data_IF_102557710065
#
_entry.id   IF_102557710065
#
_cell.length_a   1.000
_cell.length_b   1.000
_cell.length_c   1.000
_cell.angle_alpha   90.00
_cell.angle_beta   90.00
_cell.angle_gamma   90.00
#
_symmetry.space_group_name_H-M   'P 1'
#
loop_
_entity.id
_entity.type
_entity.pdbx_description
1 polymer ?
#
# COMPACT_ATOMS: atom_id res chain seq x y z
N UNK A 1 40.82 -30.57 -16.70
CA UNK A 1 39.96 -29.57 -17.37
C UNK A 1 38.77 -29.93 -16.15
N UNK A 2 38.96 -28.61 -15.55
CA UNK A 2 37.61 -28.66 -13.74
C UNK A 2 36.49 -27.64 -14.64
N UNK A 3 35.73 -28.47 -14.43
CA UNK A 3 34.57 -27.82 -15.18
C UNK A 3 33.94 -26.93 -13.89
N UNK A 4 33.53 -25.24 -14.63
CA UNK A 4 33.54 -24.48 -13.49
C UNK A 4 32.33 -24.84 -13.02
N UNK A 5 32.36 -24.93 -11.50
CA UNK A 5 30.82 -25.34 -10.61
C UNK A 5 29.37 -24.64 -11.48
N UNK A 6 28.77 -25.47 -11.20
CA UNK A 6 27.15 -25.34 -11.91
C UNK A 6 26.90 -24.19 -11.01
N UNK A 7 26.23 -23.05 -11.79
CA UNK A 7 25.79 -21.96 -11.03
C UNK A 7 25.17 -22.56 -10.04
N UNK A 8 24.69 -22.07 -8.74
CA UNK A 8 23.56 -22.74 -8.45
C UNK A 8 22.43 -21.27 -8.45
N UNK A 9 21.39 -22.06 -9.03
CA UNK A 9 20.45 -21.09 -8.90
C UNK A 9 19.93 -20.30 -7.96
N UNK A 10 19.86 -18.88 -7.86
CA UNK A 10 19.93 -18.24 -6.63
C UNK A 10 18.03 -18.41 -6.29
N UNK A 11 17.67 -19.02 -5.45
CA UNK A 11 16.18 -19.16 -4.95
C UNK A 11 15.14 -17.57 -5.77
N UNK A 12 14.40 -17.77 -6.01
CA UNK A 12 13.16 -16.73 -6.83
C UNK A 12 12.28 -16.79 -5.90
N UNK A 13 11.79 -15.38 -5.97
CA UNK A 13 10.62 -14.49 -4.93
C UNK A 13 9.92 -13.99 -5.54
N UNK A 14 8.70 -13.91 -5.90
CA UNK A 14 8.02 -12.74 -6.84
C UNK A 14 7.21 -11.47 -5.44
N UNK A 15 7.97 -10.54 -5.51
CA UNK A 15 7.33 -9.43 -5.00
C UNK A 15 6.21 -8.44 -5.79
N UNK A 16 5.39 -8.45 -4.86
CA UNK A 16 3.96 -7.30 -5.62
C UNK A 16 4.10 -6.31 -4.36
N UNK A 17 4.62 -5.59 -5.37
CA UNK A 17 4.97 -3.85 -4.17
C UNK A 17 4.26 -2.35 -5.17
N UNK A 18 4.38 -1.35 -4.57
CA UNK A 18 4.09 0.28 -4.99
C UNK A 18 3.63 0.78 -3.32
N UNK A 19 4.22 0.62 -2.54
CA UNK A 19 3.98 1.51 -1.64
C UNK A 19 5.51 1.58 -1.08
N UNK A 20 5.61 2.62 -0.31
CA UNK A 20 6.89 2.98 0.92
C UNK A 20 7.56 1.66 1.61
N UNK A 21 6.68 0.88 1.63
CA UNK A 21 7.75 -0.33 1.82
C UNK A 21 8.41 -1.20 1.32
N UNK A 22 8.12 -0.92 -0.18
CA UNK A 22 8.43 -1.35 -1.08
C UNK A 22 10.06 -2.03 -1.34
N UNK A 23 10.41 -0.60 -1.26
CA UNK A 23 11.60 -0.79 -1.90
C UNK A 23 12.85 -1.11 -0.19
N UNK A 24 12.32 -0.93 1.05
CA UNK A 24 13.68 -1.59 1.74
C UNK A 24 12.93 -3.01 1.91
N UNK A 25 12.16 -3.61 1.73
CA UNK A 25 11.87 -4.98 1.29
C UNK A 25 12.09 -5.22 0.16
N UNK A 26 12.22 -5.08 -0.66
CA UNK A 26 13.18 -5.75 -1.99
C UNK A 26 14.91 -5.71 -1.62
N UNK A 27 15.87 -4.69 -0.96
CA UNK A 27 16.52 -4.27 -0.29
C UNK A 27 17.24 -5.66 0.40
N UNK A 28 16.44 -5.53 1.73
CA UNK A 28 16.28 -6.81 2.42
C UNK A 28 16.66 -7.98 1.60
N UNK A 29 15.12 -8.35 0.89
CA UNK A 29 15.73 -9.31 0.46
C UNK A 29 16.79 -9.84 -0.79
N UNK A 30 17.21 -9.07 -1.76
CA UNK A 30 18.15 -9.17 -2.45
C UNK A 30 19.50 -9.48 -1.62
N UNK A 31 19.89 -8.87 -0.37
CA UNK A 31 21.27 -8.37 0.82
C UNK A 31 20.27 -10.51 1.38
N UNK A 32 19.64 -10.77 1.18
CA UNK A 32 19.26 -11.98 1.75
C UNK A 32 19.94 -13.11 0.24
N UNK A 33 19.93 -13.00 -0.82
CA UNK A 33 20.88 -13.51 -1.51
C UNK A 33 19.20 -14.08 -2.59
N UNK A 34 18.25 -13.54 -2.55
CA UNK A 34 16.62 -13.61 -3.27
C UNK A 34 16.90 -13.21 -4.46
N UNK A 35 16.71 -13.90 -5.60
CA UNK A 35 16.15 -13.67 -7.13
C UNK A 35 14.54 -12.53 -6.98
N UNK A 36 15.03 -11.58 -6.86
CA UNK A 36 13.42 -10.96 -6.44
C UNK A 36 12.61 -10.15 -8.00
N UNK A 37 11.75 -11.33 -8.46
CA UNK A 37 10.87 -10.45 -9.56
C UNK A 37 10.10 -9.50 -8.85
N UNK A 38 9.98 -8.24 -9.31
CA UNK A 38 9.18 -7.01 -8.67
C UNK A 38 8.19 -7.17 -9.41
N UNK A 39 6.44 -7.20 -8.87
CA UNK A 39 5.50 -6.19 -9.80
C UNK A 39 5.14 -5.39 -8.95
N UNK A 40 4.85 -4.09 -10.28
CA UNK A 40 4.74 -2.71 -10.23
C UNK A 40 3.78 -2.01 -10.79
N UNK A 41 2.58 -1.36 -10.74
CA UNK A 41 1.90 -0.89 -11.30
C UNK A 41 2.32 0.18 -12.07
N UNK A 42 3.23 1.21 -11.81
CA UNK A 42 3.73 1.83 -12.86
C UNK A 42 5.32 2.19 -12.59
N UNK A 43 5.62 2.90 -13.80
CA UNK A 43 7.29 2.78 -13.98
C UNK A 43 7.62 3.75 -12.80
N UNK A 44 6.70 4.75 -12.62
CA UNK A 44 7.05 5.37 -12.11
C UNK A 44 7.65 5.14 -10.36
N UNK A 45 7.09 4.02 -9.70
CA UNK A 45 7.33 2.96 -8.70
C UNK A 45 8.58 2.87 -8.55
N UNK A 46 9.02 2.59 -9.56
CA UNK A 46 10.44 1.81 -9.95
C UNK A 46 11.76 2.35 -9.44
N UNK A 47 11.37 4.34 -9.15
CA UNK A 47 12.74 5.12 -9.18
C UNK A 47 12.92 4.72 -8.25
N UNK A 48 12.03 4.41 -6.99
CA UNK A 48 12.36 4.03 -5.24
C UNK A 48 13.43 3.16 -5.21
N UNK A 49 13.65 2.24 -6.12
CA UNK A 49 14.23 0.58 -6.47
C UNK A 49 15.34 1.34 -7.05
N UNK A 50 16.89 0.69 -6.31
CA UNK A 50 17.91 0.85 -7.34
C UNK A 50 18.03 -0.53 -7.67
N UNK A 51 18.91 -0.16 -9.30
CA UNK A 51 19.59 -0.99 -9.72
C UNK A 51 20.26 -2.50 -8.98
N UNK A 52 19.91 -3.91 -9.46
CA UNK A 52 20.30 -4.83 -8.96
C UNK A 52 20.69 -6.22 -9.93
N UNK A 53 21.58 -6.61 -9.82
CA UNK A 53 21.48 -7.65 -11.00
C UNK A 53 20.35 -9.18 -10.59
N UNK A 54 19.90 -9.47 -9.52
CA UNK A 54 19.01 -9.87 -9.13
C UNK A 54 17.57 -9.32 -9.30
N UNK A 55 17.33 -8.72 -9.30
CA UNK A 55 15.95 -7.51 -9.51
C UNK A 55 15.65 -7.21 -10.71
N UNK A 56 13.98 -8.40 -10.50
CA UNK A 56 13.64 -7.99 -12.21
C UNK A 56 12.42 -7.31 -11.79
N UNK A 57 12.52 -6.22 -12.67
CA UNK A 57 10.98 -5.33 -12.84
C UNK A 57 10.14 -5.75 -13.82
N UNK A 58 8.81 -5.90 -13.05
CA UNK A 58 8.15 -5.98 -14.38
C UNK A 58 6.65 -4.94 -14.10
N UNK A 59 6.82 -4.02 -14.81
CA UNK A 59 5.93 -2.78 -14.58
C UNK A 59 4.82 -3.24 -15.57
N UNK A 60 3.41 -2.62 -14.83
CA UNK A 60 2.03 -2.76 -15.40
C UNK A 60 0.89 -3.45 -14.35
N UNK A 61 -0.42 -3.44 -14.46
CA UNK A 61 -1.20 -4.22 -14.36
C UNK A 61 -1.47 -5.32 -14.39
N UNK A 62 -1.28 -6.36 -13.44
CA UNK A 62 -2.00 -7.61 -13.54
C UNK A 62 -3.07 -7.47 -13.98
N UNK A 63 -3.43 -8.31 -14.52
CA UNK A 63 -4.79 -7.78 -15.21
C UNK A 63 -5.90 -9.11 -14.01
N UNK A 64 -5.72 -10.12 -13.86
CA UNK A 64 -6.10 -11.12 -13.22
C UNK A 64 -5.51 -12.42 -12.54
N UNK A 65 -6.13 -12.85 -12.28
CA UNK A 65 -5.88 -14.73 -11.56
C UNK A 65 -5.43 -15.33 -12.15
N UNK A 66 -5.79 -15.48 -14.00
CA UNK A 66 -5.50 -16.54 -14.50
C UNK A 66 -4.06 -15.64 -15.38
N UNK A 67 -3.70 -14.86 -14.92
CA UNK A 67 -2.65 -13.60 -15.42
C UNK A 67 -1.65 -13.79 -14.60
N UNK A 68 -1.52 -14.13 -13.50
CA UNK A 68 -0.89 -14.72 -12.78
C UNK A 68 -0.53 -16.03 -12.14
N UNK A 69 -1.14 -17.34 -12.70
CA UNK A 69 -1.59 -18.46 -12.59
C UNK A 69 -0.30 -18.44 -14.18
N UNK A 70 -0.93 -18.09 -15.11
CA UNK A 70 0.12 -18.15 -16.40
C UNK A 70 1.50 -17.94 -15.73
N UNK A 71 1.82 -16.56 -15.32
CA UNK A 71 3.09 -16.64 -15.37
C UNK A 71 3.60 -17.26 -14.41
N UNK A 72 3.17 -17.51 -13.19
CA UNK A 72 4.17 -18.61 -12.41
C UNK A 72 4.10 -20.02 -13.21
N UNK A 73 3.42 -20.74 -14.32
CA UNK A 73 3.59 -22.11 -15.45
C UNK A 73 4.64 -21.58 -16.46
N UNK A 74 4.80 -19.91 -16.26
CA UNK A 74 6.10 -19.92 -17.69
C UNK A 74 7.27 -20.03 -16.40
N UNK A 75 7.22 -19.48 -15.36
CA UNK A 75 8.15 -19.36 -14.56
C UNK A 75 8.88 -21.02 -14.33
N UNK A 76 7.71 -21.68 -14.11
CA UNK A 76 8.04 -23.35 -14.09
C UNK A 76 8.73 -24.06 -15.19
N UNK A 77 8.13 -23.68 -16.13
CA UNK A 77 8.41 -24.49 -17.72
C UNK A 77 10.15 -23.97 -17.89
N UNK A 78 10.05 -22.72 -17.38
CA UNK A 78 11.20 -22.02 -18.10
C UNK A 78 12.67 -22.42 -17.31
N UNK A 79 12.38 -23.28 -16.13
CA UNK A 79 13.47 -23.86 -15.25
C UNK A 79 13.37 -22.61 -13.84
N UNK A 80 13.00 -21.91 -13.80
CA UNK A 80 12.94 -20.67 -12.92
C UNK A 80 11.64 -20.79 -11.94
N UNK A 81 10.71 -21.57 -11.46
CA UNK A 81 10.50 -21.87 -10.22
C UNK A 81 10.38 -20.49 -8.97
N UNK A 82 9.36 -20.02 -9.02
CA UNK A 82 9.29 -19.02 -7.56
C UNK A 82 8.67 -20.02 -6.74
N UNK A 83 9.68 -19.67 -5.69
CA UNK A 83 9.48 -20.56 -4.26
C UNK A 83 8.71 -19.90 -3.24
N UNK A 84 8.22 -18.72 -3.40
CA UNK A 84 7.67 -17.64 -2.90
C UNK A 84 6.88 -16.26 -3.08
N UNK A 85 5.69 -16.36 -3.23
CA UNK A 85 5.02 -14.92 -3.38
C UNK A 85 5.14 -14.37 -1.79
N UNK A 86 5.18 -12.85 -2.31
CA UNK A 86 5.15 -12.16 -1.12
C UNK A 86 4.37 -10.98 -1.99
N UNK A 87 2.98 -10.71 -0.88
CA UNK A 87 1.94 -9.64 -1.15
C UNK A 87 2.59 -8.46 0.08
N UNK A 88 3.08 -7.50 -0.64
CA UNK A 88 3.69 -6.21 -0.11
C UNK A 88 2.77 -5.30 -0.65
N UNK A 89 1.52 -5.43 -0.69
CA UNK A 89 0.75 -4.51 -2.07
C UNK A 89 -0.41 -3.06 -0.62
N UNK A 90 -0.57 -2.12 -1.44
CA UNK A 90 -1.43 -1.53 -0.28
C UNK A 90 -2.66 -2.01 0.22
N UNK A 91 -3.11 -1.65 1.78
CA UNK A 91 -4.30 -2.63 2.12
C UNK A 91 -5.38 -2.67 1.46
N UNK A 92 -5.96 -1.55 0.86
CA UNK A 92 -6.55 -1.49 0.05
C UNK A 92 -6.96 -1.86 -1.20
N UNK A 93 -5.90 -2.54 -1.67
CA UNK A 93 -5.59 -3.31 -2.86
C UNK A 93 -6.17 -4.29 -2.90
N UNK A 94 -7.27 -4.54 -2.34
CA UNK A 94 -7.88 -5.75 -2.10
C UNK A 94 -8.22 -6.80 -3.41
N UNK A 95 -8.69 -6.17 -4.49
CA UNK A 95 -8.41 -7.12 -6.16
C UNK A 95 -7.65 -7.85 -6.12
N UNK A 96 -5.92 -7.35 -6.16
CA UNK A 96 -4.97 -8.40 -6.42
C UNK A 96 -4.46 -8.83 -5.10
N UNK A 97 -4.74 -8.61 -4.11
CA UNK A 97 -4.33 -9.18 -2.71
C UNK A 97 -5.30 -11.10 -2.57
N UNK A 98 -6.34 -10.41 -3.58
CA UNK A 98 -7.77 -12.11 -3.55
C UNK A 98 -7.28 -12.74 -4.39
N UNK A 99 -6.75 -12.07 -5.83
CA UNK A 99 -6.48 -12.56 -6.95
C UNK A 99 -5.39 -13.69 -6.15
N UNK A 100 -4.35 -13.30 -5.84
CA UNK A 100 -3.20 -13.86 -5.15
C UNK A 100 -3.60 -14.47 -4.38
N UNK A 101 -4.46 -14.43 -3.20
CA UNK A 101 -4.37 -15.94 -2.15
C UNK A 101 -5.29 -16.78 -3.24
N UNK A 102 -6.20 -16.61 -4.03
CA UNK A 102 -6.63 -17.13 -4.88
C UNK A 102 -5.95 -18.36 -5.64
N UNK A 103 -5.35 -18.03 -6.56
CA UNK A 103 -4.27 -18.53 -7.33
C UNK A 103 -3.30 -19.07 -6.43
N UNK A 104 -2.99 -18.78 -5.47
CA UNK A 104 -1.69 -19.58 -4.83
C UNK A 104 -1.82 -20.90 -3.91
N UNK A 105 -2.96 -20.46 -3.09
CA UNK A 105 -3.83 -21.44 -2.16
C UNK A 105 -4.16 -22.47 -3.15
N UNK A 106 -4.99 -22.00 -4.26
CA UNK A 106 -5.15 -23.00 -5.21
C UNK A 106 -4.33 -23.86 -5.96
N UNK A 107 -2.80 -23.35 -5.66
CA UNK A 107 -1.70 -24.34 -6.46
C UNK A 107 -0.49 -24.54 -5.31
N UNK A 108 -1.19 -24.40 -3.90
CA UNK A 108 -0.35 -24.84 -3.17
C UNK A 108 1.12 -24.17 -3.29
N UNK A 109 1.34 -22.88 -3.64
CA UNK A 109 2.50 -22.19 -4.08
C UNK A 109 1.90 -21.33 -2.72
N UNK A 110 3.41 -21.12 -1.83
CA UNK A 110 3.71 -20.48 -0.77
C UNK A 110 3.38 -18.58 -1.07
N UNK A 111 2.40 -18.11 -0.32
CA UNK A 111 2.12 -16.95 -0.55
C UNK A 111 2.23 -16.40 0.86
N UNK A 112 3.00 -15.17 1.24
CA UNK A 112 3.30 -14.00 2.67
C UNK A 112 2.70 -13.02 2.10
N UNK A 113 1.98 -12.40 2.99
CA UNK A 113 1.54 -10.75 2.91
C UNK A 113 2.47 -10.02 4.19
N UNK A 114 2.44 -8.62 3.66
CA UNK A 114 3.09 -7.90 4.69
C UNK A 114 2.11 -7.02 5.20
N UNK A 115 1.78 -7.38 6.28
CA UNK A 115 1.27 -6.92 7.38
C UNK A 115 1.22 -5.37 7.97
N UNK A 116 1.09 -4.23 7.84
CA UNK A 116 1.50 -2.94 8.29
C UNK A 116 0.79 -2.64 9.96
N UNK A 117 1.99 -2.76 10.21
CA UNK A 117 1.74 -2.42 11.77
C UNK A 117 0.09 -1.19 11.87
N UNK A 118 -0.73 -0.86 12.89
CA UNK A 118 -1.45 -0.37 13.45
C UNK A 118 -0.89 0.90 13.66
N UNK A 119 -1.30 1.97 13.29
CA UNK A 119 -1.01 3.45 14.07
C UNK A 119 -1.63 3.03 15.25
N UNK A 120 -1.00 2.95 16.81
CA UNK A 120 -1.85 2.92 18.25
C UNK A 120 -2.84 3.97 18.00
N UNK A 121 -3.69 3.31 18.63
CA UNK A 121 -5.12 4.50 18.77
C UNK A 121 -5.10 4.86 20.39
N UNK A 122 -3.24 5.29 20.90
CA UNK A 122 -3.42 6.19 21.83
C UNK A 122 -4.32 7.42 21.76
N UNK A 123 -5.20 7.82 21.40
CA UNK A 123 -5.71 9.00 21.09
C UNK A 123 -7.06 8.58 21.07
N UNK A 124 -7.84 8.75 22.39
CA UNK A 124 -9.14 8.12 22.97
C UNK A 124 -10.18 8.23 22.08
N UNK A 125 -11.15 6.70 21.78
CA UNK A 125 -12.09 6.51 21.17
C UNK A 125 -13.02 7.89 21.73
N UNK A 126 -13.82 8.98 21.13
CA UNK A 126 -14.42 10.09 21.26
C UNK A 126 -15.83 9.02 21.04
N UNK A 127 -16.58 8.95 22.30
CA UNK A 127 -17.89 8.22 22.16
C UNK A 127 -18.81 9.12 21.47
N UNK A 128 -20.30 8.72 20.72
CA UNK A 128 -21.14 9.41 20.89
C UNK A 128 -21.44 10.23 21.52
N UNK A 129 -21.61 11.41 21.16
CA UNK A 129 -22.10 12.64 21.58
C UNK A 129 -22.64 13.84 21.08
N UNK A 130 -23.00 14.27 21.46
CA UNK A 130 -24.25 15.49 20.38
C UNK A 130 -23.48 16.78 20.23
N UNK A 131 -22.68 16.62 19.83
CA UNK A 131 -21.75 18.13 19.08
C UNK A 131 -20.77 17.44 18.92
N UNK A 132 -19.89 16.53 17.48
CA UNK A 132 -18.90 16.18 16.80
C UNK A 132 -17.99 16.53 17.46
N UNK A 133 -17.49 15.65 18.77
CA UNK A 133 -16.14 15.59 19.44
C UNK A 133 -14.87 15.92 18.20
N UNK A 134 -13.98 17.00 18.15
CA UNK A 134 -13.11 16.72 17.38
C UNK A 134 -12.02 15.57 17.31
N UNK A 135 -11.82 14.55 16.81
CA UNK A 135 -11.26 13.35 16.46
C UNK A 135 -10.92 12.27 16.23
N UNK A 136 -10.47 10.99 16.42
CA UNK A 136 -10.43 10.22 15.29
C UNK A 136 -11.47 9.15 14.77
N UNK A 137 -12.44 9.19 14.04
CA UNK A 137 -13.31 8.45 14.56
C UNK A 137 -13.15 7.43 12.74
N UNK A 138 -13.24 6.30 13.01
CA UNK A 138 -13.03 4.77 11.89
C UNK A 138 -14.71 4.65 11.38
N UNK A 139 -14.58 4.92 10.34
CA UNK A 139 -15.49 4.25 8.87
C UNK A 139 -15.48 2.91 8.78
N UNK A 140 -16.61 1.88 8.65
CA UNK A 140 -16.61 0.86 8.29
C UNK A 140 -16.35 0.45 6.77
N UNK A 141 -16.90 1.76 6.25
CA UNK A 141 -16.97 1.58 4.47
C UNK A 141 -17.01 3.45 4.14
N UNK A 142 -16.92 3.64 3.19
CA UNK A 142 -17.45 4.78 2.55
C UNK A 142 -19.08 5.17 2.55
N UNK A 143 -19.76 4.39 2.43
CA UNK A 143 -21.09 4.73 2.62
C UNK A 143 -21.45 5.11 4.18
N UNK A 144 -20.56 4.91 5.17
CA UNK A 144 -21.24 5.50 6.42
C UNK A 144 -20.80 6.95 6.64
N UNK A 145 -20.41 7.76 5.13
CA UNK A 145 -20.13 8.86 5.12
C UNK A 145 -21.69 9.83 5.11
N UNK A 146 -22.89 8.83 4.53
CA UNK A 146 -23.90 9.82 4.48
C UNK A 146 -24.86 9.62 5.95
N UNK A 147 -24.18 8.96 7.19
CA UNK A 147 -25.04 9.11 8.49
C UNK A 147 -24.06 10.30 8.80
N UNK A 148 -23.72 10.90 8.25
CA UNK A 148 -22.48 12.18 8.61
C UNK A 148 -23.44 13.22 8.56
N UNK A 149 -23.11 14.49 9.57
CA UNK A 149 -23.66 15.94 9.27
C UNK A 149 -22.33 16.05 8.19
N UNK A 150 -21.77 16.54 7.59
CA UNK A 150 -20.98 17.57 7.06
C UNK A 150 -21.31 18.53 5.95
N UNK A 151 -22.44 18.95 6.04
CA UNK A 151 -23.14 19.95 5.33
C UNK A 151 -22.19 21.45 5.74
N UNK A 152 -21.58 22.42 4.87
CA UNK A 152 -20.48 23.17 5.06
C UNK A 152 -19.24 22.77 5.63
N UNK A 153 -19.08 21.75 5.95
CA UNK A 153 -17.86 21.61 6.26
C UNK A 153 -16.61 20.96 4.98
N UNK A 154 -15.60 22.16 5.35
CA UNK A 154 -14.48 21.62 4.21
C UNK A 154 -13.79 20.22 4.69
N UNK A 155 -14.26 19.66 3.46
CA UNK A 155 -13.67 18.00 4.06
C UNK A 155 -12.50 18.17 2.64
N UNK A 156 -11.30 17.46 3.23
CA UNK A 156 -10.13 17.09 2.43
C UNK A 156 -10.58 15.40 1.91
N UNK A 157 -10.26 15.15 0.64
CA UNK A 157 -10.56 13.69 0.04
C UNK A 157 -8.89 13.28 -0.07
N UNK A 158 -8.43 12.56 1.25
CA UNK A 158 -6.75 11.97 0.90
C UNK A 158 -6.97 10.46 0.73
N UNK A 159 -8.13 9.83 0.52
CA UNK A 159 -8.46 8.42 -0.32
C UNK A 159 -8.43 7.89 -1.83
N UNK A 160 -7.62 9.04 -2.61
CA UNK A 160 -7.46 8.21 -3.83
C UNK A 160 -8.21 8.51 -4.86
N UNK A 161 -8.22 8.51 -6.58
CA UNK A 161 -8.58 9.17 -7.23
C UNK A 161 -10.09 8.34 -7.21
N UNK A 162 -9.53 7.21 -7.62
CA UNK A 162 -10.63 5.88 -7.68
C UNK A 162 -11.92 6.07 -6.82
N UNK A 163 -12.33 6.24 -5.60
CA UNK A 163 -13.15 6.66 -4.42
C UNK A 163 -13.70 8.54 -4.67
N UNK A 164 -12.97 9.22 -5.49
CA UNK A 164 -13.46 10.51 -5.13
C UNK A 164 -14.80 11.32 -5.62
N UNK A 165 -15.62 10.27 -6.85
CA UNK A 165 -16.67 10.64 -7.31
C UNK A 165 -17.75 10.47 -6.37
N UNK A 166 -17.45 8.70 -6.09
CA UNK A 166 -18.64 8.21 -4.73
C UNK A 166 -18.18 8.98 -3.39
N UNK A 167 -17.23 9.44 -2.88
CA UNK A 167 -17.58 10.45 -1.87
C UNK A 167 -18.05 11.73 -2.12
N UNK A 168 -17.78 12.55 -3.00
CA UNK A 168 -18.73 13.67 -3.50
C UNK A 168 -20.14 13.39 -3.64
N UNK A 169 -20.30 12.36 -3.99
CA UNK A 169 -21.92 11.94 -4.15
C UNK A 169 -22.46 11.80 -2.56
N UNK A 170 -21.72 11.30 -1.85
CA UNK A 170 -22.15 10.77 -0.25
C UNK A 170 -22.15 12.49 0.35
N UNK A 171 -21.60 13.14 0.42
CA UNK A 171 -21.08 14.37 1.31
C UNK A 171 -21.88 15.42 0.02
N UNK A 172 -22.99 15.60 -0.47
CA UNK A 172 -23.30 16.33 -1.27
C UNK A 172 -23.62 18.27 -1.01
N UNK A 173 -23.24 17.84 0.43
CA UNK A 173 -23.23 19.76 1.50
C UNK A 173 -21.43 19.45 1.32
N UNK A 174 -21.37 18.98 1.59
CA UNK A 174 -19.55 19.58 2.04
C UNK A 174 -19.29 20.13 0.98
N UNK A 175 -17.96 21.38 1.04
CA UNK A 175 -17.19 21.85 0.24
C UNK A 175 -15.54 20.96 0.22
N UNK A 176 -15.77 20.31 -1.11
CA UNK A 176 -14.38 19.21 -1.19
C UNK A 176 -13.38 19.92 -1.67
N UNK A 177 -12.11 19.43 -0.83
CA UNK A 177 -10.80 19.59 -1.34
C UNK A 177 -10.28 18.31 -1.49
N UNK A 178 -9.36 17.99 -2.63
CA UNK A 178 -8.94 16.45 -2.88
C UNK A 178 -6.49 16.20 -2.67
N UNK A 179 -6.58 15.87 -2.29
CA UNK A 179 -4.76 15.19 -1.53
C UNK A 179 -4.42 14.19 -2.50
N UNK A 180 -4.09 13.94 -3.97
CA UNK A 180 -3.63 12.98 -5.03
C UNK A 180 -2.59 12.38 -5.22
N UNK A 181 -2.32 11.43 -5.60
CA UNK A 181 -0.78 11.20 -6.10
C UNK A 181 -0.50 12.05 -8.08
N UNK A 182 0.38 12.18 -8.07
CA UNK A 182 0.43 13.29 -9.47
C UNK A 182 0.52 12.64 -10.69
N UNK A 183 -0.51 12.08 -10.86
CA UNK A 183 -0.92 10.97 -12.10
C UNK A 183 -2.08 11.76 -13.08
N UNK A 184 -1.61 11.99 -14.16
CA UNK A 184 -3.08 12.49 -15.69
C UNK A 184 -4.10 11.99 -15.02
N UNK A 185 -4.57 10.77 -14.84
CA UNK A 185 -5.60 9.98 -14.76
C UNK A 185 -6.22 10.94 -13.12
N UNK A 186 -5.21 10.92 -12.21
CA UNK A 186 -5.69 10.92 -10.62
C UNK A 186 -6.83 12.41 -10.93
N UNK A 187 -5.43 13.87 -11.38
CA UNK A 187 -6.74 15.04 -11.96
C UNK A 187 -7.47 14.79 -12.99
N UNK A 188 -7.86 14.13 -13.62
CA UNK A 188 -9.03 13.85 -15.03
C UNK A 188 -10.20 13.20 -13.92
N UNK A 189 -9.52 12.27 -12.97
CA UNK A 189 -10.90 11.79 -12.74
C UNK A 189 -11.64 12.83 -11.21
N UNK A 190 -10.38 13.65 -10.48
CA UNK A 190 -10.91 14.70 -9.58
C UNK A 190 -11.61 15.86 -10.51
N UNK A 191 -11.89 16.27 -11.65
CA UNK A 191 -12.20 17.07 -12.60
C UNK A 191 -13.45 16.68 -12.54
N UNK A 192 -13.50 14.92 -13.25
CA UNK A 192 -15.09 14.96 -13.70
C UNK A 192 -15.58 14.17 -11.98
N UNK A 193 -15.32 14.31 -10.92
CA UNK A 193 -15.95 14.26 -10.01
C UNK A 193 -16.51 15.85 -9.59
N UNK A 194 -16.32 16.81 -10.26
CA UNK A 194 -16.71 18.33 -10.22
C UNK A 194 -15.38 18.76 -9.23
N UNK A 195 -14.59 18.37 -8.49
CA UNK A 195 -13.66 19.53 -7.96
C UNK A 195 -12.72 20.33 -8.88
N UNK A 196 -12.92 21.52 -8.33
CA UNK A 196 -12.35 22.91 -9.14
C UNK A 196 -10.88 22.75 -9.07
N UNK A 197 -10.13 22.82 -10.11
CA UNK A 197 -8.51 22.76 -10.24
C UNK A 197 -7.86 23.68 -8.97
N UNK A 198 -8.09 24.44 -8.21
CA UNK A 198 -7.32 25.07 -7.07
C UNK A 198 -7.65 24.59 -5.91
N UNK A 199 -8.51 23.56 -5.52
CA UNK A 199 -9.07 22.22 -4.89
C UNK A 199 -8.50 20.94 -4.73
N UNK A 200 -7.19 20.91 -5.57
CA UNK A 200 -6.75 19.82 -6.18
C UNK A 200 -5.39 20.07 -5.71
N UNK A 201 -4.83 19.11 -4.88
CA UNK A 201 -3.53 18.91 -4.87
C UNK A 201 -2.82 17.83 -5.23
N UNK A 202 -2.04 17.71 -6.03
CA UNK A 202 -1.16 16.61 -6.54
C UNK A 202 0.40 16.50 -5.91
N UNK A 203 0.35 15.26 -5.02
CA UNK A 203 1.22 15.39 -3.86
C UNK A 203 2.16 13.58 -3.99
N UNK A 204 3.06 13.63 -3.79
CA UNK A 204 3.83 12.28 -3.44
C UNK A 204 3.58 12.27 -1.87
N UNK A 205 3.43 11.11 -1.24
CA UNK A 205 3.54 10.98 0.50
C UNK A 205 5.50 10.93 0.22
N UNK A 206 5.38 11.25 1.01
CA UNK A 206 7.41 10.56 1.51
C UNK A 206 8.04 11.90 2.69
N UNK A 207 8.87 11.23 3.07
CA UNK A 207 9.51 12.03 3.71
C UNK A 207 10.32 13.31 2.96
N UNK A 208 9.72 14.22 3.61
CA UNK A 208 10.60 15.54 2.80
C UNK A 208 12.01 15.64 2.93
N UNK A 209 12.52 16.52 2.85
CA UNK A 209 14.03 16.60 2.95
C UNK A 209 15.09 17.01 4.10
N UNK A 210 13.68 16.35 5.02
CA UNK A 210 14.51 17.06 6.34
C UNK A 210 13.45 15.49 7.39
N UNK A 211 12.90 14.91 6.63
CA UNK A 211 12.50 13.34 7.37
C UNK A 211 10.94 13.23 7.76
N UNK A 212 10.59 12.37 8.57
CA UNK A 212 9.12 12.53 8.37
C UNK A 212 8.62 13.68 9.65
N UNK A 213 9.30 14.82 9.64
CA UNK A 213 8.52 15.60 10.45
C UNK A 213 8.15 16.84 9.16
N UNK A 214 8.77 16.73 8.46
CA UNK A 214 8.55 17.90 6.84
C UNK A 214 7.62 17.07 6.28
N UNK A 215 7.27 15.78 6.28
CA UNK A 215 6.45 15.63 5.45
C UNK A 215 4.46 15.98 5.93
N UNK A 216 4.72 16.14 7.01
CA UNK A 216 3.70 16.62 7.83
C UNK A 216 3.27 18.26 7.73
N UNK A 217 4.67 18.72 7.15
CA UNK A 217 4.51 20.27 6.71
C UNK A 217 4.01 20.78 5.69
N UNK A 218 3.79 19.84 4.75
CA UNK A 218 3.29 20.61 3.43
C UNK A 218 1.73 20.11 3.52
N UNK A 219 1.23 18.93 4.49
CA UNK A 219 -0.09 18.67 4.16
C UNK A 219 -0.45 19.50 5.52
N UNK A 220 0.49 20.16 6.03
CA UNK A 220 -0.32 21.12 7.18
C UNK A 220 -0.41 22.22 6.57
N UNK A 221 0.44 22.61 5.80
CA UNK A 221 0.19 23.93 5.46
C UNK A 221 -1.24 24.08 3.66
N UNK A 222 -1.10 22.85 3.41
CA UNK A 222 -2.09 22.71 2.53
C UNK A 222 -3.76 22.99 3.20
N UNK A 223 -3.89 22.32 4.22
CA UNK A 223 -5.06 21.97 5.39
C UNK A 223 -5.34 23.41 5.99
N UNK A 224 -4.10 24.17 6.36
CA UNK A 224 -4.40 25.47 6.56
C UNK A 224 -4.89 26.74 5.74
N UNK A 225 -3.99 26.38 4.48
CA UNK A 225 -4.61 27.78 3.59
C UNK A 225 -6.13 27.03 2.73
N UNK A 226 -6.32 26.02 2.45
CA UNK A 226 -7.59 25.59 2.47
C UNK A 226 -8.94 25.69 3.52
N UNK A 227 -8.33 25.97 4.91
CA UNK A 227 -9.12 26.14 6.16
C UNK A 227 -9.95 24.44 6.36
N UNK A 228 -9.15 23.57 5.67
CA UNK A 228 -10.08 22.54 6.06
C UNK A 228 -10.57 21.83 7.54
N UNK A 229 -11.28 21.89 7.87
CA UNK A 229 -12.22 21.41 9.26
C UNK A 229 -12.69 19.89 9.37
N UNK A 230 -12.58 18.85 8.46
CA UNK A 230 -12.48 17.32 8.49
C UNK A 230 -11.70 16.88 7.47
N UNK A 231 -11.13 16.16 7.85
CA UNK A 231 -10.06 14.86 6.91
C UNK A 231 -10.76 13.53 7.03
N UNK A 232 -11.18 13.01 5.32
CA UNK A 232 -11.15 11.84 4.92
C UNK A 232 -10.09 10.90 4.09
N UNK A 233 -9.35 9.67 5.19
CA UNK A 233 -8.49 9.01 5.32
C UNK A 233 -7.99 7.87 5.07
N UNK A 234 -7.78 6.78 5.05
CA UNK A 234 -7.66 5.59 4.94
C UNK A 234 -6.66 4.78 5.89
N UNK A 235 -7.12 3.77 6.68
CA UNK A 235 -6.34 3.24 8.14
C UNK A 235 -5.65 2.25 7.49
N UNK A 236 -4.62 2.68 6.55
CA UNK A 236 -3.62 2.22 5.95
C UNK A 236 -2.11 1.73 6.75
N UNK A 237 -2.37 2.28 7.98
CA UNK A 237 -1.23 1.84 8.92
C UNK A 237 0.43 2.03 7.93
N UNK A 238 0.64 3.23 7.47
CA UNK A 238 1.54 3.36 7.12
C UNK A 238 1.80 4.84 7.56
N UNK A 239 2.85 5.77 6.93
CA UNK A 239 3.63 6.96 6.89
C UNK A 239 2.50 7.99 6.52
N UNK A 240 1.82 7.43 5.66
CA UNK A 240 0.61 8.40 5.16
C UNK A 240 -0.65 8.65 5.75
N UNK A 241 -0.85 7.75 6.93
CA UNK A 241 -1.78 7.80 7.83
C UNK A 241 -1.37 8.44 9.00
N UNK A 242 -0.19 7.94 9.32
CA UNK A 242 0.49 8.57 10.79
C UNK A 242 0.72 10.23 10.03
N UNK A 243 1.17 10.78 9.02
CA UNK A 243 0.85 11.83 8.35
C UNK A 243 -0.54 12.51 9.26
N UNK A 244 -1.57 12.24 8.61
CA UNK A 244 -3.22 12.95 8.50
C UNK A 244 -3.58 12.63 10.06
N UNK A 245 -3.32 11.56 11.05
CA UNK A 245 -3.65 11.74 12.15
C UNK A 245 -2.53 12.91 13.28
N UNK A 246 -1.15 13.05 12.74
CA UNK A 246 -0.43 14.34 13.15
C UNK A 246 -1.17 15.75 13.06
N UNK A 247 -1.77 15.91 11.88
CA UNK A 247 -2.04 17.07 10.96
C UNK A 247 -3.07 17.55 12.00
N UNK A 248 -4.41 16.57 11.87
CA UNK A 248 -5.88 16.76 12.52
C UNK A 248 -5.63 16.88 14.08
N UNK A 249 -4.39 15.62 14.58
CA UNK A 249 -4.06 16.69 15.78
C UNK A 249 -3.76 17.53 16.46
N UNK A 250 -2.38 18.21 16.06
CA UNK A 250 -2.15 19.69 15.84
C UNK A 250 -3.13 20.75 15.85
N UNK A 251 -3.82 20.82 14.30
CA UNK A 251 -5.05 21.47 13.87
C UNK A 251 -6.13 21.57 15.13
N UNK A 252 -6.66 20.52 15.56
CA UNK A 252 -7.12 19.96 16.10
C UNK A 252 -8.50 20.02 15.10
N UNK A 253 -8.82 19.27 14.49
CA UNK A 253 -9.50 18.74 13.01
C UNK A 253 -10.40 17.14 13.21
N UNK A 254 -11.24 17.30 12.57
CA UNK A 254 -12.21 15.41 12.55
C UNK A 254 -11.10 14.78 11.25
N UNK A 255 -10.79 13.65 12.46
CA UNK A 255 -10.22 13.23 10.94
C UNK A 255 -11.62 11.76 11.00
N UNK A 256 -11.59 11.19 9.66
CA UNK A 256 -12.23 10.11 9.13
C UNK A 256 -11.38 9.16 8.64
N UNK A 257 -11.42 7.75 9.73
CA UNK A 257 -10.73 6.81 8.77
C UNK A 257 -11.14 5.71 7.66
N UNK A 258 -11.40 5.80 7.19
CA UNK A 258 -11.65 4.31 6.15
C UNK A 258 -11.05 3.10 6.91
N UNK A 259 -12.11 2.23 7.35
CA UNK A 259 -11.20 0.88 7.68
C UNK A 259 -10.45 0.19 7.05
N UNK A 260 -9.46 -0.15 7.31
CA UNK A 260 -8.79 -0.93 6.61
C UNK A 260 -9.49 -2.80 6.09
N UNK A 261 -9.57 -2.97 5.38
CA UNK A 261 -10.06 -4.03 4.81
C UNK A 261 -9.58 -5.31 5.63
N UNK A 262 -10.04 -6.59 5.81
CA UNK A 262 -9.73 -7.92 6.27
C UNK A 262 -8.36 -8.11 5.42
N UNK A 263 -7.45 -9.03 6.17
CA UNK A 263 -6.40 -10.07 5.07
C UNK A 263 -7.19 -10.99 4.47
N UNK A 264 -6.89 -11.19 3.49
CA UNK A 264 -7.38 -12.56 2.55
C UNK A 264 -7.49 -13.99 3.56
N UNK A 265 -8.40 -14.43 3.71
CA UNK A 265 -8.36 -15.85 4.26
C UNK A 265 -7.57 -16.51 3.86
N UNK A 266 -6.74 -17.61 4.83
CA UNK A 266 -5.96 -18.78 4.61
C UNK A 266 -4.61 -18.05 4.19
N UNK A 267 -3.84 -16.84 4.06
CA UNK A 267 -2.82 -16.14 3.98
C UNK A 267 -2.37 -15.44 4.82
N UNK A 268 -1.05 -16.21 5.71
CA UNK A 268 -0.19 -15.29 6.17
C UNK A 268 0.25 -14.29 6.30
N UNK A 269 0.17 -13.69 7.29
CA UNK A 269 0.34 -11.60 7.03
C UNK A 269 1.15 -11.53 8.85
N UNK A 270 2.18 -10.93 8.15
CA UNK A 270 3.73 -10.80 9.19
C UNK A 270 3.70 -9.20 9.02
N UNK A 271 3.97 -8.50 10.34
CA UNK A 271 4.75 -7.29 10.35
C UNK A 271 6.52 -7.64 9.52
N UNK A 272 7.09 -6.38 9.03
CA UNK A 272 8.15 -6.81 8.22
C UNK A 272 9.34 -7.38 8.92
N UNK A 273 9.35 -7.16 10.12
CA UNK A 273 10.72 -7.72 10.80
C UNK A 273 10.78 -9.41 10.44
N UNK A 274 9.07 -9.77 11.27
CA UNK A 274 9.06 -11.28 11.12
C UNK A 274 8.53 -11.57 9.60
N UNK A 275 8.21 -11.42 8.69
CA UNK A 275 8.23 -11.47 7.02
C UNK A 275 9.63 -11.58 6.60
N UNK A 276 10.79 -10.89 7.00
CA UNK A 276 11.93 -10.96 6.91
C UNK A 276 12.53 -12.28 7.27
N UNK A 277 12.44 -12.68 8.50
CA UNK A 277 12.70 -13.92 9.19
C UNK A 277 11.93 -15.16 8.72
N UNK A 278 10.70 -14.97 8.23
CA UNK A 278 9.96 -16.38 7.56
C UNK A 278 10.68 -16.37 6.09
N UNK A 279 11.28 -15.54 5.82
CA UNK A 279 11.99 -15.77 3.94
C UNK A 279 13.58 -16.15 4.50
N UNK A 280 13.82 -15.79 5.57
CA UNK A 280 15.33 -16.29 6.02
C UNK A 280 15.56 -17.50 5.95
N UNK A 281 14.28 -18.27 7.05
CA UNK A 281 14.29 -19.77 7.63
C UNK A 281 13.96 -20.24 5.86
N UNK A 282 13.21 -19.59 5.41
CA UNK A 282 12.86 -20.60 3.98
C UNK A 282 14.17 -20.59 3.23
N UNK A 283 14.97 -19.62 3.11
CA UNK A 283 15.85 -19.52 1.86
C UNK A 283 16.94 -20.33 2.69
N UNK A 284 17.19 -20.82 3.92
CA UNK A 284 18.36 -21.87 4.81
C UNK A 284 17.88 -22.95 4.40
N UNK A 285 16.46 -23.29 4.60
CA UNK A 285 16.14 -24.50 4.34
C UNK A 285 16.25 -25.05 2.68
N UNK A 286 15.97 -24.42 2.22
CA UNK A 286 16.78 -24.57 0.41
C UNK A 286 17.74 -25.01 0.14
N UNK A 287 18.99 -24.13 0.76
CA UNK A 287 20.26 -24.42 0.70
C UNK A 287 20.36 -25.53 1.57
N UNK A 288 19.94 -26.01 1.94
CA UNK A 288 20.48 -27.27 2.85
C UNK A 288 19.83 -28.46 2.50
N UNK A 289 18.60 -28.23 1.77
CA UNK A 289 17.91 -29.55 0.94
C UNK A 289 18.70 -29.82 0.04
N UNK A 290 19.43 -28.68 -1.12
CA UNK A 290 20.38 -28.86 -1.95
C UNK A 290 22.04 -29.37 -1.60
N UNK A 291 22.84 -29.12 -0.44
CA UNK A 291 23.55 -29.70 0.03
C UNK A 291 23.72 -31.06 0.51
N UNK A 292 22.45 -31.81 0.49
CA UNK A 292 21.95 -33.51 0.82
C UNK A 292 22.01 -33.90 -0.21
N UNK A 293 22.01 -33.35 -1.55
CA UNK A 293 22.02 -33.97 -2.61
C UNK A 293 23.19 -34.24 -3.60
N UNK A 294 24.44 -33.65 -3.03
CA UNK A 294 25.40 -33.76 -3.44
C UNK A 294 26.09 -34.88 -2.75
#
# INVERSE_FOLDING_TARGET
>A
MHDPPLHQASPRLWLFAGTGEGPPLASALLAMGWHVKLSLVSGDALRAYGPHPRLEPAIGPIGSAEAIAAALDRAEVIGEPCQVVVDATHPFACKISADLAEVCLGRSQALLRLRRGGVCPELGEAGPGPRQARGVQVLSGLESLSDLNLRQEKLLLAIGHRQLARAVALTPGAVHHARLLPHGTSLQQAMAAGLAANRVACLRPGPGPGGPLFAASIEEALVRQWGITTILARQSGGVTEACWRDVAQRLSLTLLLLQRPAEPEGVPAYGQAELLNQLLERITTLESSRGLTE
#
